data_IF_338340812786
#
_entry.id   IF_338340812786
#
_cell.length_a   1.000
_cell.length_b   1.000
_cell.length_c   1.000
_cell.angle_alpha   90.00
_cell.angle_beta   90.00
_cell.angle_gamma   90.00
#
_symmetry.space_group_name_H-M   'P 1'
#
loop_
_entity.id
_entity.type
_entity.pdbx_description
1 polymer ?
#
# COMPACT_ATOMS: atom_id res chain seq x y z
N UNK A 1 1.33 36.61 -12.23
CA UNK A 1 1.79 34.98 -12.95
C UNK A 1 2.63 34.31 -11.65
N UNK A 2 2.68 33.25 -10.76
CA UNK A 2 3.26 33.10 -9.82
C UNK A 2 3.87 31.54 -10.93
N UNK A 3 5.05 31.84 -10.89
CA UNK A 3 5.79 30.54 -11.08
C UNK A 3 5.60 28.94 -10.14
N UNK A 4 4.34 28.38 -10.62
CA UNK A 4 4.51 27.03 -10.05
C UNK A 4 5.94 26.33 -9.62
N UNK A 5 6.14 26.31 -8.71
CA UNK A 5 7.71 25.78 -8.29
C UNK A 5 7.08 24.52 -8.74
N UNK A 6 8.10 23.66 -9.49
CA UNK A 6 8.21 21.98 -9.59
C UNK A 6 7.98 21.21 -8.31
N UNK A 7 7.17 20.81 -7.70
CA UNK A 7 7.32 19.31 -6.52
C UNK A 7 8.38 18.85 -6.68
N UNK A 8 8.77 18.74 -5.62
CA UNK A 8 10.54 17.88 -5.61
C UNK A 8 10.30 17.21 -4.17
N UNK A 9 11.05 15.88 -4.35
CA UNK A 9 11.14 15.14 -2.90
C UNK A 9 11.08 15.95 -1.66
N UNK A 10 11.84 17.39 -1.63
CA UNK A 10 11.79 18.27 -0.49
C UNK A 10 10.59 19.12 0.33
N UNK A 11 9.48 18.84 -0.87
CA UNK A 11 8.15 19.45 -0.35
C UNK A 11 7.27 18.40 0.44
N UNK A 12 6.56 18.68 1.20
CA UNK A 12 5.83 17.59 2.32
C UNK A 12 4.31 18.31 1.82
N UNK A 13 3.89 18.40 1.20
CA UNK A 13 2.55 19.11 0.71
C UNK A 13 1.40 19.12 2.11
N UNK A 14 1.14 17.76 2.75
CA UNK A 14 0.05 17.86 3.43
C UNK A 14 0.58 18.37 4.92
N UNK A 15 1.62 17.81 5.25
CA UNK A 15 2.22 18.77 6.47
C UNK A 15 2.15 19.83 6.19
N UNK A 16 2.83 20.64 5.03
CA UNK A 16 2.82 22.50 5.24
C UNK A 16 1.40 22.82 5.09
N UNK A 17 0.46 22.04 4.30
CA UNK A 17 -0.57 22.83 4.06
C UNK A 17 -1.61 22.74 5.66
N UNK A 18 -1.17 21.44 6.33
CA UNK A 18 -1.62 21.58 7.55
C UNK A 18 -1.13 22.24 8.94
N UNK A 19 0.34 22.73 8.93
CA UNK A 19 0.97 23.95 9.22
C UNK A 19 1.01 25.07 8.89
N UNK A 20 0.20 25.53 7.92
CA UNK A 20 -0.65 26.71 7.40
C UNK A 20 -1.95 26.88 8.11
N UNK A 21 -2.64 25.79 7.87
CA UNK A 21 -4.21 25.99 8.84
C UNK A 21 -3.39 26.18 10.24
N UNK A 22 -2.82 25.52 11.00
CA UNK A 22 -2.40 25.57 12.22
C UNK A 22 -1.92 27.13 12.76
N UNK A 23 -1.56 27.80 11.81
CA UNK A 23 -1.26 29.44 12.01
C UNK A 23 -2.10 30.19 11.66
N UNK A 24 -3.04 29.98 10.72
CA UNK A 24 -4.80 30.74 10.47
C UNK A 24 -5.44 30.86 12.13
N UNK A 25 -5.66 31.51 12.51
CA UNK A 25 -6.95 31.93 13.51
C UNK A 25 -7.93 31.71 12.90
N UNK A 26 -8.62 30.40 12.48
CA UNK A 26 -9.83 29.92 12.19
C UNK A 26 -10.55 29.53 13.44
N UNK A 27 -11.82 29.73 13.58
CA UNK A 27 -12.94 29.38 14.57
C UNK A 27 -13.45 27.87 13.86
N UNK A 28 -13.24 27.03 14.49
CA UNK A 28 -13.50 25.49 14.17
C UNK A 28 -15.05 25.07 14.38
N UNK A 29 -15.76 25.48 13.51
CA UNK A 29 -17.08 24.64 13.45
C UNK A 29 -17.07 23.17 12.62
N UNK A 30 -16.40 22.69 12.02
CA UNK A 30 -16.08 21.35 11.71
C UNK A 30 -15.73 20.80 12.60
N UNK A 31 -15.54 19.15 11.93
CA UNK A 31 -15.20 18.18 12.83
C UNK A 31 -13.34 18.04 12.72
N UNK A 32 -13.16 17.19 13.79
CA UNK A 32 -13.68 16.25 15.20
C UNK A 32 -14.30 17.32 16.20
N UNK A 33 -14.87 16.61 17.21
CA UNK A 33 -15.58 17.29 18.31
C UNK A 33 -14.75 18.01 18.93
N UNK A 34 -13.61 18.08 19.09
CA UNK A 34 -12.81 18.31 20.28
C UNK A 34 -12.07 19.73 19.35
N UNK A 35 -12.54 20.43 18.70
CA UNK A 35 -11.95 21.51 18.13
C UNK A 35 -10.92 22.35 18.38
N UNK A 36 -9.86 20.74 17.82
CA UNK A 36 -8.28 21.39 17.89
C UNK A 36 -8.12 21.74 19.36
N UNK A 37 -8.46 20.56 19.79
CA UNK A 37 -8.16 20.76 21.44
C UNK A 37 -8.99 21.64 22.39
N UNK A 38 -9.58 22.58 21.71
CA UNK A 38 -10.50 24.01 22.56
C UNK A 38 -11.77 22.98 23.52
N UNK A 39 -12.33 22.01 22.92
CA UNK A 39 -13.58 21.13 23.40
C UNK A 39 -12.98 20.00 24.48
N UNK A 40 -12.04 19.45 24.66
CA UNK A 40 -11.62 18.42 25.53
C UNK A 40 -10.46 19.11 26.35
N UNK A 41 -9.76 19.23 27.15
CA UNK A 41 -8.91 19.54 28.06
C UNK A 41 -8.11 18.34 27.96
N UNK A 42 -8.39 17.77 28.75
CA UNK A 42 -7.57 16.48 29.50
C UNK A 42 -7.49 15.56 27.99
N UNK A 43 -8.16 15.43 26.81
CA UNK A 43 -7.35 14.79 25.81
C UNK A 43 -6.08 15.85 25.19
N UNK A 44 -6.32 17.79 25.04
CA UNK A 44 -5.33 17.58 24.76
C UNK A 44 -3.69 18.53 25.67
N UNK A 45 -4.02 17.75 26.73
CA UNK A 45 -2.85 18.19 28.01
C UNK A 45 -2.50 16.49 28.21
N UNK A 46 -3.27 15.48 27.44
CA UNK A 46 -2.36 14.12 27.38
C UNK A 46 -1.71 13.98 25.78
N UNK A 47 -2.51 14.40 25.01
CA UNK A 47 -1.42 14.20 23.62
C UNK A 47 -0.79 15.61 23.06
N UNK A 48 -0.91 16.37 23.97
CA UNK A 48 -0.04 18.03 23.62
C UNK A 48 -0.83 18.65 22.54
N UNK A 49 -0.78 19.94 22.77
CA UNK A 49 -1.54 21.06 21.74
C UNK A 49 -1.12 21.02 20.19
N UNK A 50 -0.04 20.68 19.87
CA UNK A 50 0.57 20.91 18.74
C UNK A 50 -0.41 19.42 17.80
N UNK A 51 -0.55 18.54 17.98
CA UNK A 51 -0.85 16.77 17.81
C UNK A 51 -2.13 17.18 17.97
N UNK A 52 -3.00 18.11 19.00
CA UNK A 52 -4.58 18.60 18.91
C UNK A 52 -4.81 19.34 17.61
N UNK A 53 -4.13 20.46 17.68
CA UNK A 53 -4.21 21.52 16.37
C UNK A 53 -4.12 21.27 15.54
N UNK A 54 -3.30 19.98 14.48
CA UNK A 54 -3.50 19.41 13.09
C UNK A 54 -4.35 18.24 13.09
N UNK A 55 -5.24 17.27 14.24
CA UNK A 55 -5.87 16.53 13.92
C UNK A 55 -7.22 17.34 13.61
N UNK A 56 -7.65 17.03 12.11
CA UNK A 56 -8.91 17.70 11.16
C UNK A 56 -9.25 17.13 9.90
N UNK A 57 -10.06 17.01 9.36
CA UNK A 57 -11.11 16.59 9.12
C UNK A 57 -10.89 16.64 7.23
N UNK A 58 -11.09 16.34 6.52
CA UNK A 58 -11.07 16.65 5.06
C UNK A 58 -12.21 18.12 4.82
N UNK A 59 -11.11 18.82 4.30
CA UNK A 59 -11.89 20.73 4.13
C UNK A 59 -10.59 21.18 2.90
N UNK A 60 -11.61 22.16 1.98
CA UNK A 60 -10.80 22.38 0.54
C UNK A 60 -9.40 22.74 1.08
N UNK A 61 -9.09 23.24 2.06
CA UNK A 61 -7.40 23.82 2.20
C UNK A 61 -6.51 22.27 2.70
N UNK A 62 -7.14 21.68 2.33
CA UNK A 62 -6.48 19.92 3.34
C UNK A 62 -6.91 18.85 2.42
N UNK A 63 -7.86 19.44 0.97
CA UNK A 63 -8.00 18.20 0.30
C UNK A 63 -9.02 17.29 0.67
N UNK A 64 -9.50 16.50 -0.28
CA UNK A 64 -10.20 15.30 0.46
C UNK A 64 -10.01 13.78 -0.27
N UNK A 65 -9.34 12.76 0.71
CA UNK A 65 -8.79 11.64 0.09
C UNK A 65 -9.44 10.85 -0.65
N UNK A 66 -10.82 10.90 -0.80
CA UNK A 66 -11.39 10.05 -1.92
C UNK A 66 -11.82 10.40 -3.40
N UNK A 67 -11.48 11.70 -3.05
CA UNK A 67 -11.13 12.50 -4.75
C UNK A 67 -10.14 13.52 -4.57
N UNK A 68 -8.89 13.42 -4.18
CA UNK A 68 -7.71 13.94 -4.21
C UNK A 68 -7.36 15.21 -5.54
N UNK A 69 -7.41 16.14 -5.36
CA UNK A 69 -7.31 17.40 -6.48
C UNK A 69 -6.18 18.30 -6.15
N UNK A 70 -5.48 18.28 -4.99
CA UNK A 70 -4.31 19.09 -4.49
C UNK A 70 -3.74 18.87 -3.46
N UNK A 71 -2.82 18.86 -2.73
CA UNK A 71 -2.26 18.55 -1.30
C UNK A 71 -2.17 17.17 -0.98
N UNK A 72 -3.03 16.43 -1.35
CA UNK A 72 -3.28 15.07 -1.30
C UNK A 72 -2.51 14.31 -2.46
N UNK A 73 -3.23 15.07 -3.59
CA UNK A 73 -3.02 14.51 -4.93
C UNK A 73 -1.32 14.84 -5.21
N UNK A 74 -0.40 15.74 -4.79
CA UNK A 74 0.72 16.26 -4.53
C UNK A 74 1.34 14.92 -4.20
N UNK A 75 0.85 14.91 -2.73
CA UNK A 75 1.55 14.16 -1.91
C UNK A 75 1.48 12.32 -2.15
N UNK A 76 0.52 12.05 -3.17
CA UNK A 76 0.43 10.69 -3.84
C UNK A 76 1.79 10.79 -4.64
N UNK A 77 1.26 11.84 -5.45
CA UNK A 77 2.34 11.86 -6.71
C UNK A 77 4.08 11.76 -6.60
N UNK A 78 4.01 12.32 -5.59
CA UNK A 78 5.52 12.37 -4.40
C UNK A 78 5.59 11.03 -4.06
N UNK A 79 4.90 10.14 -3.55
CA UNK A 79 4.95 8.78 -3.04
C UNK A 79 5.12 7.79 -4.32
N UNK A 80 4.61 8.17 -5.45
CA UNK A 80 4.82 7.28 -6.53
C UNK A 80 5.94 7.30 -6.87
N UNK A 81 6.68 8.70 -7.37
CA UNK A 81 8.43 8.99 -8.10
C UNK A 81 8.85 8.26 -6.73
N UNK A 82 8.95 8.61 -4.91
CA UNK A 82 9.70 7.97 -4.51
C UNK A 82 10.01 6.16 -4.27
N UNK A 83 8.54 5.88 -4.95
CA UNK A 83 8.34 4.34 -4.79
C UNK A 83 8.81 3.40 -6.24
N UNK A 84 8.59 4.70 -7.19
CA UNK A 84 9.04 4.26 -8.82
C UNK A 84 7.85 3.49 -9.17
N UNK A 85 6.70 4.01 -8.68
CA UNK A 85 5.52 3.45 -9.19
C UNK A 85 4.85 4.15 -10.04
N UNK A 86 3.61 3.97 -10.93
CA UNK A 86 2.90 4.56 -11.75
C UNK A 86 1.81 6.07 -10.87
N UNK A 87 1.25 5.20 -9.95
CA UNK A 87 0.43 6.19 -8.89
C UNK A 87 0.53 5.49 -7.42
N UNK A 88 0.71 5.78 -6.16
CA UNK A 88 0.29 5.33 -5.30
C UNK A 88 -0.76 6.22 -4.55
N UNK A 89 -1.12 5.39 -3.31
CA UNK A 89 -2.78 5.53 -2.85
C UNK A 89 -2.86 5.80 -1.15
N UNK A 90 -2.92 7.06 -0.64
CA UNK A 90 -2.78 6.46 1.20
C UNK A 90 -3.68 5.55 1.20
N UNK A 91 -3.63 4.78 2.40
CA UNK A 91 -4.57 3.38 2.93
C UNK A 91 -4.68 3.48 4.24
N UNK A 92 -5.49 4.04 4.50
CA UNK A 92 -6.16 4.77 5.99
C UNK A 92 -6.83 3.63 6.82
N UNK A 93 -7.11 2.52 6.02
CA UNK A 93 -6.79 1.23 6.51
C UNK A 93 -5.71 0.24 7.12
N UNK A 94 -4.22 0.51 6.86
CA UNK A 94 -3.66 0.33 6.17
C UNK A 94 -2.90 -1.08 5.47
N UNK A 95 -1.85 -1.60 5.78
CA UNK A 95 -1.99 -2.79 4.39
C UNK A 95 -2.94 -3.92 3.94
N UNK A 96 -3.73 -3.86 5.48
CA UNK A 96 -5.08 -4.83 5.35
C UNK A 96 -5.92 -3.99 4.08
N UNK A 97 -6.06 -3.20 3.99
CA UNK A 97 -6.94 -2.13 2.94
C UNK A 97 -6.46 -2.37 1.73
N UNK A 98 -5.27 -1.98 1.95
CA UNK A 98 -3.85 -2.37 0.40
C UNK A 98 -4.32 -3.46 0.31
N UNK A 99 -4.06 -4.90 0.90
CA UNK A 99 -3.74 -6.20 -0.11
C UNK A 99 -5.61 -6.62 -0.13
N UNK A 100 -5.98 -6.12 0.34
CA UNK A 100 -8.06 -6.02 -0.12
C UNK A 100 -7.99 -5.81 -1.24
N UNK A 101 -7.92 -4.18 -1.56
CA UNK A 101 -8.23 -3.66 -2.52
C UNK A 101 -6.84 -4.11 -3.95
N UNK A 102 -6.68 -4.79 -4.01
CA UNK A 102 -5.48 -5.66 -4.67
C UNK A 102 -6.19 -6.88 -5.24
N UNK A 103 -6.85 -7.45 -4.38
CA UNK A 103 -7.51 -8.58 -4.95
C UNK A 103 -8.95 -8.30 -5.05
N UNK A 104 -9.82 -7.15 -4.33
CA UNK A 104 -10.65 -7.57 -5.34
C UNK A 104 -10.68 -6.50 -6.20
N UNK A 105 -9.67 -5.92 -7.10
CA UNK A 105 -9.10 -5.34 -8.25
C UNK A 105 -9.22 -6.42 -9.30
N UNK A 106 -8.53 -7.21 -8.98
CA UNK A 106 -7.76 -8.76 -9.74
C UNK A 106 -9.02 -9.73 -9.95
N UNK A 107 -9.62 -9.65 -8.99
CA UNK A 107 -10.70 -10.99 -9.13
C UNK A 107 -11.69 -10.46 -8.64
N UNK A 108 -12.70 -11.12 -9.45
CA UNK A 108 -14.45 -11.68 -9.12
C UNK A 108 -15.10 -13.24 -8.39
N UNK A 109 -15.84 -12.94 -8.26
CA UNK A 109 -16.99 -14.20 -7.59
C UNK A 109 -16.25 -15.33 -8.67
N UNK A 110 -15.69 -16.44 -7.89
CA UNK A 110 -15.24 -17.93 -9.11
C UNK A 110 -14.12 -17.35 -9.21
N UNK A 111 -13.59 -16.47 -9.50
CA UNK A 111 -12.21 -16.47 -10.01
C UNK A 111 -10.90 -16.83 -9.47
N UNK A 112 -9.89 -17.50 -9.60
CA UNK A 112 -9.18 -17.84 -9.48
C UNK A 112 -7.62 -17.15 -9.08
N UNK A 113 -7.18 -16.63 -8.10
CA UNK A 113 -5.89 -16.02 -7.60
C UNK A 113 -4.79 -17.35 -6.94
N UNK A 114 -3.50 -17.46 -7.52
CA UNK A 114 -2.28 -18.15 -6.95
C UNK A 114 -2.24 -17.34 -5.82
N UNK A 115 -1.49 -18.33 -4.66
CA UNK A 115 -0.99 -17.29 -3.67
C UNK A 115 -0.34 -18.31 -2.57
N UNK A 116 0.68 -18.13 -1.94
CA UNK A 116 1.57 -18.83 -0.65
C UNK A 116 0.41 -18.99 0.24
N UNK A 117 0.70 -20.15 0.97
CA UNK A 117 -0.05 -20.67 1.79
C UNK A 117 -0.01 -19.83 3.05
N UNK A 118 0.98 -19.34 3.60
CA UNK A 118 1.61 -18.48 4.13
C UNK A 118 1.22 -16.68 4.27
N UNK A 119 0.26 -16.46 3.31
CA UNK A 119 -0.33 -15.27 3.28
C UNK A 119 -0.59 -14.53 4.41
N UNK A 120 -0.99 -13.21 4.23
CA UNK A 120 -1.09 -12.46 5.81
C UNK A 120 -2.94 -12.58 5.80
N UNK A 121 -3.71 -12.60 7.05
CA UNK A 121 -5.25 -12.67 7.04
C UNK A 121 -5.92 -11.80 6.10
N UNK A 122 -5.33 -10.47 5.84
CA UNK A 122 -5.89 -9.89 5.09
C UNK A 122 -6.34 -10.38 3.37
N UNK A 123 -5.60 -11.30 3.23
CA UNK A 123 -5.63 -11.84 1.73
C UNK A 123 -7.06 -12.60 1.62
N UNK A 124 -7.08 -13.93 2.98
CA UNK A 124 -7.83 -14.46 3.23
C UNK A 124 -9.62 -13.83 3.37
N UNK A 125 -9.35 -12.36 3.99
CA UNK A 125 -10.52 -12.21 4.38
C UNK A 125 -11.26 -11.34 2.82
N UNK A 126 -10.11 -10.59 1.97
CA UNK A 126 -10.22 -10.38 0.53
C UNK A 126 -11.12 -11.53 -0.21
N UNK A 127 -10.79 -12.92 -0.01
CA UNK A 127 -11.13 -13.77 -1.27
C UNK A 127 -12.55 -14.13 -0.34
N UNK A 128 -12.95 -13.77 1.06
CA UNK A 128 -13.96 -14.11 1.65
C UNK A 128 -15.48 -12.59 0.79
N UNK A 129 -14.33 -11.48 0.82
CA UNK A 129 -15.47 -10.44 0.50
C UNK A 129 -15.36 -10.59 -0.92
N UNK A 130 -14.58 -10.68 -2.17
CA UNK A 130 -14.95 -11.05 -3.60
C UNK A 130 -15.11 -12.77 -4.30
N UNK A 131 -15.56 -13.36 -3.43
CA UNK A 131 -15.66 -14.82 -3.57
C UNK A 131 -14.54 -15.50 -4.31
N UNK A 132 -13.82 -15.20 -4.56
CA UNK A 132 -12.42 -15.65 -5.50
C UNK A 132 -11.53 -16.95 -4.58
N UNK A 133 -11.32 -17.79 -5.88
CA UNK A 133 -10.81 -19.36 -5.49
C UNK A 133 -9.86 -19.50 -4.96
N UNK A 134 -9.05 -19.45 -4.60
CA UNK A 134 -7.23 -19.53 -4.00
C UNK A 134 -6.61 -20.86 -4.54
N UNK A 135 -5.75 -20.67 -5.18
CA UNK A 135 -4.45 -22.32 -5.24
C UNK A 135 -3.69 -21.65 -5.33
N UNK A 136 -3.21 -22.55 -3.81
CA UNK A 136 -2.48 -22.43 -3.13
C UNK A 136 -1.30 -23.22 -3.29
N UNK A 137 -0.01 -22.28 -3.17
CA UNK A 137 1.23 -23.10 -3.71
C UNK A 137 2.22 -22.79 -2.29
N UNK A 138 2.73 -24.21 -1.56
CA UNK A 138 3.24 -24.43 -0.30
C UNK A 138 4.57 -23.77 -0.63
N UNK A 139 5.11 -22.97 0.77
CA UNK A 139 6.38 -22.49 0.15
C UNK A 139 7.27 -23.32 0.47
N UNK A 140 8.21 -23.43 0.61
CA UNK A 140 9.39 -24.47 1.17
C UNK A 140 9.63 -24.00 2.97
N UNK A 141 10.19 -25.46 3.59
CA UNK A 141 10.29 -24.75 5.13
C UNK A 141 11.20 -25.24 5.50
N UNK A 142 12.64 -24.33 6.43
CA UNK A 142 13.51 -24.41 6.73
C UNK A 142 13.35 -25.50 7.78
N UNK A 143 13.45 -26.68 7.99
CA UNK A 143 13.00 -27.68 8.99
C UNK A 143 13.81 -27.24 10.29
N UNK A 144 15.20 -26.82 9.96
CA UNK A 144 16.31 -26.19 11.37
C UNK A 144 15.40 -24.93 11.94
N UNK A 145 14.79 -24.00 11.25
CA UNK A 145 14.08 -22.97 12.07
C UNK A 145 12.70 -22.82 11.92
N UNK A 146 11.98 -24.51 11.42
CA UNK A 146 10.58 -24.24 11.49
C UNK A 146 10.33 -23.10 11.35
N UNK A 147 10.64 -22.34 9.79
CA UNK A 147 9.72 -21.44 9.08
C UNK A 147 9.53 -21.55 7.73
N UNK A 148 8.28 -21.02 7.47
CA UNK A 148 8.14 -20.99 5.80
C UNK A 148 9.14 -19.69 5.22
N UNK A 149 9.26 -20.43 3.65
CA UNK A 149 10.25 -19.64 2.77
C UNK A 149 9.38 -18.88 2.48
N UNK A 150 9.87 -18.35 0.85
CA UNK A 150 9.37 -17.30 -0.28
C UNK A 150 8.64 -19.10 -0.83
N UNK A 151 8.27 -18.34 -2.13
CA UNK A 151 7.27 -19.64 -3.60
C UNK A 151 8.76 -19.53 -4.36
N UNK A 152 8.98 -20.94 -4.71
CA UNK A 152 10.12 -20.84 -5.48
C UNK A 152 9.23 -20.90 -6.79
N UNK A 153 10.27 -20.70 -8.04
CA UNK A 153 9.94 -20.04 -9.31
C UNK A 153 9.01 -21.47 -9.49
N UNK A 154 9.58 -22.55 -10.16
CA UNK A 154 9.27 -23.77 -10.29
C UNK A 154 7.39 -24.36 -9.61
N UNK A 155 7.43 -24.12 -8.45
CA UNK A 155 6.16 -24.09 -7.51
C UNK A 155 4.97 -23.09 -8.34
N UNK A 156 5.38 -21.95 -8.43
CA UNK A 156 4.54 -21.02 -9.27
C UNK A 156 4.35 -21.59 -10.78
N UNK A 157 5.69 -21.93 -11.15
CA UNK A 157 4.92 -22.41 -13.04
C UNK A 157 4.05 -23.33 -12.68
N UNK A 158 4.25 -24.54 -11.79
CA UNK A 158 3.70 -25.50 -11.85
C UNK A 158 2.07 -25.32 -11.45
N UNK A 159 1.82 -24.04 -10.64
CA UNK A 159 0.57 -24.00 -10.26
C UNK A 159 -0.61 -23.29 -11.64
N UNK A 160 0.73 -22.29 -12.15
CA UNK A 160 0.63 -21.29 -13.70
C UNK A 160 -0.24 -22.19 -14.52
N UNK A 161 0.50 -23.22 -14.58
CA UNK A 161 0.31 -24.72 -15.82
C UNK A 161 -0.92 -25.71 -15.43
N UNK A 162 -1.10 -25.60 -14.35
CA UNK A 162 -2.31 -26.09 -13.66
C UNK A 162 -3.99 -25.48 -13.72
N UNK A 163 -3.30 -23.84 -13.65
CA UNK A 163 -4.19 -23.01 -13.41
C UNK A 163 -4.61 -22.29 -14.56
N UNK A 164 -4.29 -22.35 -15.92
CA UNK A 164 -4.27 -21.34 -16.61
C UNK A 164 -5.26 -20.22 -16.76
N UNK A 165 -6.12 -20.57 -16.34
CA UNK A 165 -7.66 -19.59 -15.87
C UNK A 165 -7.64 -18.66 -14.54
N UNK A 166 -6.53 -18.47 -14.07
CA UNK A 166 -6.59 -17.91 -12.77
C UNK A 166 -5.59 -16.45 -13.16
N UNK A 167 -6.52 -15.45 -12.39
CA UNK A 167 -6.57 -13.78 -12.80
C UNK A 167 -4.94 -13.04 -12.23
N UNK A 168 -4.67 -13.42 -11.10
CA UNK A 168 -3.89 -12.99 -10.51
C UNK A 168 -2.42 -13.83 -10.12
N UNK A 169 -1.08 -13.49 -9.46
CA UNK A 169 -0.43 -14.27 -8.80
C UNK A 169 -0.19 -13.39 -7.78
N UNK A 170 -0.69 -13.47 -6.32
CA UNK A 170 0.08 -12.97 -5.53
C UNK A 170 1.46 -13.28 -4.50
N UNK A 171 2.22 -12.62 -4.34
CA UNK A 171 3.73 -12.93 -3.39
C UNK A 171 3.71 -12.22 -2.25
N UNK A 172 3.97 -12.85 -1.20
CA UNK A 172 4.79 -12.12 0.14
C UNK A 172 6.15 -12.10 -0.31
N UNK A 173 6.65 -10.94 0.02
CA UNK A 173 7.87 -10.19 -0.71
C UNK A 173 8.40 -9.10 0.15
N UNK A 174 9.23 -9.32 1.43
CA UNK A 174 9.59 -10.27 2.24
C UNK A 174 8.51 -10.87 2.58
N UNK A 175 8.54 -12.25 2.72
CA UNK A 175 7.81 -12.52 4.38
C UNK A 175 8.03 -12.24 5.55
N UNK A 176 7.72 -12.54 6.75
CA UNK A 176 7.26 -12.07 7.98
C UNK A 176 8.88 -12.22 8.41
N UNK A 177 9.52 -13.82 7.93
CA UNK A 177 11.09 -13.60 8.81
C UNK A 177 11.93 -12.66 7.48
N UNK A 178 11.81 -11.80 6.91
CA UNK A 178 12.41 -11.50 5.50
C UNK A 178 13.01 -12.12 4.64
N UNK A 179 12.55 -13.31 3.97
CA UNK A 179 13.15 -13.92 2.83
C UNK A 179 12.06 -13.34 1.94
N UNK A 180 12.77 -13.35 0.55
CA UNK A 180 12.55 -12.95 -0.31
C UNK A 180 11.88 -13.82 -1.34
N UNK A 181 11.46 -14.10 -2.17
CA UNK A 181 11.14 -14.83 -3.70
C UNK A 181 12.43 -14.35 -4.85
N UNK A 182 12.10 -14.67 -5.99
CA UNK A 182 13.03 -14.33 -7.02
C UNK A 182 11.50 -13.44 -7.80
N UNK A 183 11.29 -12.41 -7.41
CA UNK A 183 9.99 -12.15 -7.34
C UNK A 183 9.93 -11.26 -9.11
N UNK A 184 10.98 -10.91 -9.45
CA UNK A 184 11.66 -11.11 -11.33
C UNK A 184 11.22 -11.86 -12.24
N UNK A 185 11.31 -13.03 -11.82
CA UNK A 185 11.21 -14.21 -12.38
C UNK A 185 9.74 -14.65 -12.28
N UNK A 186 9.20 -14.78 -11.09
CA UNK A 186 7.59 -14.54 -10.77
C UNK A 186 6.33 -13.24 -11.59
N UNK A 187 6.89 -12.24 -11.56
CA UNK A 187 6.07 -11.85 -12.42
C UNK A 187 7.08 -11.70 -13.74
N UNK A 188 7.77 -12.05 -14.17
CA UNK A 188 7.81 -12.50 -15.53
C UNK A 188 7.07 -13.95 -16.27
N UNK A 189 7.01 -14.33 -15.74
CA UNK A 189 6.54 -16.07 -15.76
C UNK A 189 4.76 -15.77 -15.23
N UNK A 190 4.21 -14.78 -14.49
CA UNK A 190 2.51 -14.89 -14.76
C UNK A 190 2.53 -13.61 -15.70
N UNK A 191 3.11 -12.76 -16.37
CA UNK A 191 3.07 -11.89 -17.50
C UNK A 191 2.78 -12.69 -18.82
N UNK A 192 3.68 -13.25 -18.52
CA UNK A 192 3.70 -14.42 -19.70
C UNK A 192 2.36 -15.28 -20.17
N UNK A 193 1.41 -15.10 -19.14
CA UNK A 193 0.66 -16.17 -18.98
C UNK A 193 -0.40 -14.97 -18.27
N UNK A 194 -0.79 -13.44 -18.83
CA UNK A 194 -1.47 -12.98 -18.91
C UNK A 194 -2.39 -12.75 -17.30
N UNK A 195 -1.70 -12.79 -16.28
CA UNK A 195 -1.78 -12.80 -15.41
C UNK A 195 -1.50 -11.35 -14.11
N UNK A 196 -1.98 -10.43 -13.31
CA UNK A 196 -1.60 -9.36 -12.60
C UNK A 196 -0.58 -10.66 -11.29
N UNK A 197 0.22 -9.53 -11.25
CA UNK A 197 1.21 -9.84 -10.00
C UNK A 197 1.02 -8.79 -9.05
N UNK A 198 0.57 -9.55 -7.26
CA UNK A 198 0.42 -8.74 -6.40
C UNK A 198 1.34 -8.81 -5.56
N UNK A 199 1.82 -7.87 -4.90
CA UNK A 199 2.87 -8.04 -3.80
C UNK A 199 2.24 -7.63 -2.57
N UNK A 200 2.34 -7.93 -1.49
CA UNK A 200 2.47 -7.78 0.20
C UNK A 200 3.76 -7.92 0.35
N UNK A 201 4.21 -6.49 0.37
CA UNK A 201 5.54 -5.63 0.34
C UNK A 201 5.38 -5.16 1.68
N UNK A 202 4.39 -5.11 3.05
CA UNK A 202 4.07 -4.76 3.92
C UNK A 202 5.53 -4.74 4.53
N UNK A 203 6.51 -5.87 4.79
CA UNK A 203 8.14 -5.73 5.58
C UNK A 203 9.18 -5.18 4.89
N UNK A 204 8.77 -4.47 3.41
CA UNK A 204 10.36 -3.90 2.43
C UNK A 204 9.98 -3.14 1.76
N UNK A 205 9.45 -2.10 3.13
CA UNK A 205 9.16 -0.54 2.74
C UNK A 205 10.43 -0.15 2.61
N UNK A 206 11.22 -0.25 2.93
CA UNK A 206 13.23 0.10 3.42
C UNK A 206 13.72 -0.19 2.00
N UNK A 207 13.30 -1.18 1.26
CA UNK A 207 13.96 -1.86 0.30
C UNK A 207 14.25 -0.20 -0.80
N UNK A 208 13.53 0.17 -1.05
CA UNK A 208 13.20 1.47 -1.60
C UNK A 208 13.88 2.32 -1.55
N UNK A 209 14.49 2.35 -0.51
CA UNK A 209 15.91 3.59 -0.08
C UNK A 209 17.24 2.86 0.04
N UNK A 210 17.94 1.89 -0.38
CA UNK A 210 18.99 1.72 -0.15
C UNK A 210 19.49 0.85 -1.15
N UNK A 211 20.69 0.68 -1.33
CA UNK A 211 21.47 0.08 -2.81
C UNK A 211 21.69 -1.58 -2.47
N UNK A 212 21.68 -2.09 -1.04
CA UNK A 212 21.88 -3.14 -0.71
C UNK A 212 21.09 -4.18 -0.66
N UNK A 213 19.46 -4.00 -0.43
CA UNK A 213 18.50 -4.35 -0.59
C UNK A 213 18.20 -5.27 -2.08
N UNK A 214 16.72 -6.44 -1.59
CA UNK A 214 16.60 -7.11 -2.37
C UNK A 214 15.90 -5.85 -3.38
N UNK A 215 15.19 -6.90 -4.72
CA UNK A 215 14.50 -6.08 -5.25
C UNK A 215 13.27 -5.86 -5.10
N UNK A 216 12.48 -4.38 -5.49
CA UNK A 216 11.41 -4.23 -5.04
C UNK A 216 10.40 -4.35 -6.04
N UNK A 217 9.05 -4.51 -5.62
CA UNK A 217 8.23 -4.96 -6.32
C UNK A 217 7.51 -4.10 -7.55
N UNK A 218 8.31 -2.68 -7.53
CA UNK A 218 8.04 -2.16 -8.44
C UNK A 218 9.28 -2.67 -9.32
N UNK A 219 10.30 -2.32 -9.04
CA UNK A 219 11.35 -2.81 -9.82
C UNK A 219 11.56 -4.06 -10.27
N UNK A 220 10.48 -4.61 -9.84
CA UNK A 220 10.52 -6.16 -10.56
C UNK A 220 9.41 -6.22 -11.52
N UNK A 221 9.03 -5.31 -11.49
CA UNK A 221 7.33 -5.25 -12.69
C UNK A 221 6.67 -5.68 -12.35
N UNK A 222 6.41 -5.37 -11.09
CA UNK A 222 4.69 -6.22 -10.46
C UNK A 222 3.30 -5.13 -10.78
N UNK A 223 2.28 -5.26 -11.06
CA UNK A 223 1.09 -4.71 -11.31
C UNK A 223 0.64 -3.84 -10.05
N UNK A 224 0.78 -4.03 -9.19
CA UNK A 224 1.03 -3.86 -7.80
C UNK A 224 1.09 -4.26 -6.24
N UNK A 225 1.95 -3.14 -5.42
CA UNK A 225 2.36 -3.49 -4.44
C UNK A 225 1.78 -2.60 -2.49
N UNK A 226 1.71 -3.32 -2.08
CA UNK A 226 1.20 -2.89 -0.83
C UNK A 226 2.11 -2.76 0.20
N UNK A 227 2.87 -1.66 0.75
CA UNK A 227 3.87 -1.31 1.24
C UNK A 227 3.49 -0.59 2.91
N UNK A 228 3.96 -1.08 4.22
CA UNK A 228 3.57 -0.26 5.32
C UNK A 228 4.90 0.48 6.00
N UNK A 229 4.28 1.92 6.26
CA UNK A 229 5.38 2.93 6.58
C UNK A 229 5.19 2.79 7.97
N UNK A 230 4.31 2.33 9.14
CA UNK A 230 4.73 2.00 10.42
C UNK A 230 5.07 1.11 11.13
N UNK A 231 5.93 0.31 9.97
CA UNK A 231 6.78 -1.30 10.06
C UNK A 231 7.94 -1.10 9.92
N UNK A 232 8.45 -0.46 9.06
CA UNK A 232 9.81 0.00 8.48
C UNK A 232 10.27 0.86 8.21
N UNK A 233 9.35 1.71 8.11
CA UNK A 233 9.37 3.78 7.95
C UNK A 233 9.00 4.49 8.36
N UNK A 234 9.32 4.19 9.61
CA UNK A 234 9.57 5.21 11.25
C UNK A 234 7.97 6.06 11.09
N UNK A 235 6.88 5.70 10.54
CA UNK A 235 5.55 6.33 11.01
C UNK A 235 4.28 6.00 11.90
N UNK A 236 3.51 7.23 11.70
CA UNK A 236 2.78 6.17 12.94
C UNK A 236 1.80 5.30 12.41
N UNK A 237 0.78 4.40 13.80
CA UNK A 237 0.47 3.27 13.20
C UNK A 237 -0.61 3.34 11.98
N UNK A 238 -0.54 2.26 11.46
CA UNK A 238 -1.52 2.12 10.00
C UNK A 238 -0.90 2.67 8.76
N UNK A 239 -0.40 3.69 9.05
CA UNK A 239 -0.35 4.77 7.51
C UNK A 239 0.85 3.47 6.65
N UNK A 240 0.43 3.25 5.12
CA UNK A 240 0.31 2.38 4.38
C UNK A 240 0.22 3.14 3.30
N UNK A 241 0.92 2.69 1.92
CA UNK A 241 0.34 2.75 0.25
C UNK A 241 -0.04 1.71 -0.31
N UNK A 242 -0.75 2.11 -0.98
CA UNK A 242 -0.59 1.36 -1.96
C UNK A 242 0.04 1.49 -3.25
N UNK A 243 0.87 0.85 -4.09
CA UNK A 243 1.55 1.39 -5.14
C UNK A 243 1.13 0.37 -6.22
N UNK A 244 0.91 1.21 -7.59
CA UNK A 244 0.28 0.59 -8.83
C UNK A 244 1.61 0.81 -10.17
N UNK A 245 1.70 -0.49 -10.69
CA UNK A 245 2.51 -0.41 -11.57
C UNK A 245 1.43 0.27 -13.21
N UNK A 246 1.93 0.41 -14.65
CA UNK A 246 1.92 0.83 -15.61
C UNK A 246 0.81 0.32 -16.26
N UNK A 247 0.59 -1.10 -15.70
CA UNK A 247 -0.19 -2.03 -16.45
C UNK A 247 -1.61 -1.97 -15.64
N UNK A 248 -2.09 -1.54 -14.57
CA UNK A 248 -3.54 -1.19 -14.23
C UNK A 248 -3.71 0.08 -13.75
N UNK A 249 -5.27 -0.13 -14.17
CA UNK A 249 -6.05 1.07 -13.98
C UNK A 249 -6.43 2.29 -12.42
N UNK A 250 -5.46 2.73 -12.56
CA UNK A 250 -5.58 3.91 -11.20
C UNK A 250 -6.67 4.25 -10.91
N UNK A 251 -7.52 4.82 -11.92
CA UNK A 251 -9.09 5.43 -11.85
C UNK A 251 -10.25 5.03 -10.99
N UNK A 252 -10.11 3.17 -11.59
CA UNK A 252 -10.74 1.93 -11.32
C UNK A 252 -9.93 1.45 -10.00
N UNK A 253 -8.84 1.17 -9.32
CA UNK A 253 -9.04 1.38 -8.19
C UNK A 253 -9.28 2.74 -7.26
N UNK A 254 -9.36 3.44 -7.37
CA UNK A 254 -10.09 4.60 -6.63
C UNK A 254 -11.34 4.48 -5.84
N UNK A 255 -11.79 3.92 -7.32
CA UNK A 255 -13.31 3.71 -6.97
C UNK A 255 -13.91 2.05 -5.79
N UNK A 256 -12.45 1.09 -5.65
CA UNK A 256 -12.73 0.19 -4.76
C UNK A 256 -12.70 0.27 -3.20
#
# INVERSE_FOLDING_TARGET
>A
MCLEMALTQDNAPIYEALERMRRMRVVPFDVPGHKRGRGNQELTDFLGEACMSVDVNSMKPLDNLCHPVSVIRDAEDLAAQAFGADSAFFMVGGTTSAVQSMILYACKNGDKIIMPRNVHRSAINALILCGAVPVYVNPDVNNTLGIALGMSVSQVEQAILENPDAKAVMVNNPTYYGICSDLKKITELAHAHGMLVLVDEAHGTHFYFGDNFPLTAMAAGADMASVSMHKSGGRLTQISFLLMGRNVNSDYMRQI
#
